data_IF_150699249721
#
_entry.id   IF_150699249721
#
_cell.length_a   1.000
_cell.length_b   1.000
_cell.length_c   1.000
_cell.angle_alpha   90.00
_cell.angle_beta   90.00
_cell.angle_gamma   90.00
#
_symmetry.space_group_name_H-M   'P 1'
#
loop_
_entity.id
_entity.type
_entity.pdbx_description
1 polymer ?
#
# COMPACT_ATOMS: atom_id res chain seq x y z
N UNK A 1 -2.69 8.78 4.73
CA UNK A 1 -3.10 8.33 3.32
C UNK A 1 -2.74 8.89 2.48
N UNK A 2 -3.12 10.68 1.96
CA UNK A 2 -2.52 11.35 1.33
C UNK A 2 -1.46 11.03 0.41
N UNK A 3 -0.37 10.72 1.58
CA UNK A 3 1.05 10.42 1.09
C UNK A 3 1.70 9.23 -0.23
N UNK A 4 0.47 8.25 0.38
CA UNK A 4 0.79 6.47 -0.68
C UNK A 4 -0.35 7.41 -1.71
N UNK A 5 -1.45 8.19 -1.58
CA UNK A 5 -2.44 8.37 -2.72
C UNK A 5 -1.42 9.39 -3.78
N UNK A 6 -0.53 9.54 -3.52
CA UNK A 6 -0.09 10.54 -4.32
C UNK A 6 0.80 9.94 -5.00
N UNK A 7 1.78 8.38 -4.32
CA UNK A 7 2.48 7.25 -5.36
C UNK A 7 1.58 6.45 -6.16
N UNK A 8 0.41 5.57 -5.29
CA UNK A 8 -0.67 5.15 -6.12
C UNK A 8 -1.37 5.79 -7.37
N UNK A 9 -1.84 6.90 -7.03
CA UNK A 9 -2.89 7.73 -8.47
C UNK A 9 -2.51 8.70 -8.51
N UNK A 10 -1.68 9.38 -8.15
CA UNK A 10 -1.34 10.67 -8.56
C UNK A 10 -1.67 12.12 -7.59
N UNK A 11 -2.46 11.68 -7.06
CA UNK A 11 -3.84 12.25 -6.13
C UNK A 11 -3.51 12.51 -4.79
N UNK A 12 -3.67 13.78 -3.88
CA UNK A 12 -4.52 13.82 -2.40
C UNK A 12 -5.47 13.30 -2.36
N UNK A 13 -6.25 13.40 -2.82
CA UNK A 13 -7.98 13.19 -2.94
C UNK A 13 -7.80 11.77 -2.86
N UNK A 14 -7.46 10.71 -1.41
CA UNK A 14 -7.40 9.33 -1.35
C UNK A 14 -8.58 8.92 -1.68
N UNK A 15 -9.68 9.90 -1.00
CA UNK A 15 -11.31 9.03 -1.00
C UNK A 15 -12.16 9.06 -2.27
N UNK A 16 -11.31 9.66 -3.26
CA UNK A 16 -11.77 9.66 -4.55
C UNK A 16 -11.24 8.23 -5.34
N UNK A 17 -10.36 7.27 -4.69
CA UNK A 17 -9.92 6.37 -4.98
C UNK A 17 -10.82 4.77 -4.56
N UNK A 18 -11.82 5.46 -3.48
CA UNK A 18 -12.34 4.40 -3.52
C UNK A 18 -13.07 3.25 -4.69
N UNK A 19 -13.19 4.11 -5.35
CA UNK A 19 -13.76 3.80 -7.08
C UNK A 19 -12.80 3.38 -8.20
N UNK A 20 -11.68 3.45 -7.57
CA UNK A 20 -10.50 3.37 -8.66
C UNK A 20 -10.29 1.35 -8.63
N UNK A 21 -10.15 1.52 -9.75
CA UNK A 21 -9.86 0.20 -10.49
C UNK A 21 -9.83 0.31 -11.71
N UNK A 22 -8.88 -0.36 -12.52
CA UNK A 22 -7.81 -0.67 -13.68
C UNK A 22 -6.93 -1.84 -13.28
N UNK A 23 -6.11 -2.74 -15.07
CA UNK A 23 -5.74 -3.34 -15.16
C UNK A 23 -4.42 -2.56 -15.29
N UNK A 24 -3.49 -2.12 -14.64
CA UNK A 24 -2.12 -1.31 -14.91
C UNK A 24 -1.27 -2.59 -15.68
N UNK A 25 -1.74 -3.50 -16.07
CA UNK A 25 -0.57 -5.00 -16.81
C UNK A 25 0.42 -5.07 -16.10
N UNK A 26 0.72 -4.97 -14.57
CA UNK A 26 1.72 -5.55 -13.46
C UNK A 26 1.97 -6.70 -13.55
N UNK A 27 0.94 -7.73 -14.08
CA UNK A 27 0.75 -9.07 -13.57
C UNK A 27 -0.24 -9.68 -12.52
N UNK A 28 -0.76 -7.74 -11.90
CA UNK A 28 -1.86 -8.79 -10.56
C UNK A 28 -3.26 -8.88 -11.17
N UNK A 29 -3.63 -8.38 -12.65
CA UNK A 29 -5.05 -8.11 -12.54
C UNK A 29 -5.81 -6.65 -12.36
N UNK A 30 -7.02 -6.73 -12.10
CA UNK A 30 -7.44 -5.57 -11.62
C UNK A 30 -6.80 -5.22 -10.45
N UNK A 31 -6.40 -3.79 -10.14
CA UNK A 31 -6.21 -3.21 -9.23
C UNK A 31 -7.00 -1.87 -8.45
N UNK A 32 -7.33 -1.72 -7.44
CA UNK A 32 -8.43 -1.00 -7.26
C UNK A 32 -8.76 -0.77 -5.80
N UNK A 33 -9.38 0.33 -5.66
CA UNK A 33 -9.94 0.45 -4.19
C UNK A 33 -8.39 1.99 -3.83
N UNK A 34 -9.00 2.44 -2.43
CA UNK A 34 -8.01 2.74 -1.23
C UNK A 34 -6.13 2.35 -1.32
N UNK A 35 -5.91 1.30 -1.75
CA UNK A 35 -4.44 0.54 -1.30
C UNK A 35 -4.11 -0.22 -2.68
N UNK A 36 -4.99 -0.07 -3.42
CA UNK A 36 -4.49 -1.17 -4.71
C UNK A 36 -4.99 -2.23 -4.87
N UNK A 37 -5.84 -3.00 -4.12
CA UNK A 37 -6.25 -3.82 -3.52
C UNK A 37 -5.94 -5.22 -5.17
N UNK A 38 -5.52 -6.33 -5.45
CA UNK A 38 -5.64 -6.98 -6.67
C UNK A 38 -6.45 -8.02 -6.87
N UNK A 39 -6.81 -8.40 -7.94
CA UNK A 39 -7.59 -10.06 -8.10
C UNK A 39 -6.85 -10.99 -8.11
N UNK A 40 -5.37 -11.14 -8.44
CA UNK A 40 -4.58 -11.84 -8.19
C UNK A 40 -3.70 -12.10 -6.49
N UNK A 41 -3.87 -11.21 -6.46
CA UNK A 41 -2.75 -11.35 -4.79
C UNK A 41 -3.89 -11.93 -3.58
N UNK A 42 -5.44 -12.03 -3.73
CA UNK A 42 -6.44 -12.69 -2.90
C UNK A 42 -7.17 -11.42 -1.81
N UNK A 43 -6.33 -10.12 -1.52
CA UNK A 43 -6.74 -9.25 -0.92
C UNK A 43 -8.08 -8.79 -1.51
N UNK A 44 -8.27 -8.17 -2.55
CA UNK A 44 -9.35 -8.19 -3.48
C UNK A 44 -10.77 -9.22 -2.97
N UNK A 45 -10.23 -9.91 -3.20
CA UNK A 45 -11.20 -11.05 -2.62
C UNK A 45 -11.41 -11.23 -1.34
N UNK A 46 -10.65 -10.93 -0.15
CA UNK A 46 -10.70 -10.93 0.89
C UNK A 46 -11.70 -9.26 1.23
N UNK A 47 -11.61 -8.50 0.45
CA UNK A 47 -12.77 -7.39 0.83
C UNK A 47 -13.71 -7.90 0.32
N UNK A 48 -13.60 -8.45 -0.63
CA UNK A 48 -15.45 -8.97 -1.15
C UNK A 48 -16.06 -9.38 -0.62
N UNK A 49 -15.34 -11.19 0.23
CA UNK A 49 -16.15 -11.40 1.27
C UNK A 49 -16.60 -10.40 2.22
N UNK A 50 -15.89 -9.49 3.10
CA UNK A 50 -16.03 -8.35 3.96
C UNK A 50 -17.15 -7.83 3.65
N UNK A 51 -17.15 -6.93 2.89
CA UNK A 51 -18.08 -6.46 1.89
C UNK A 51 -19.52 -7.06 2.11
N UNK A 52 -19.69 -8.62 1.49
CA UNK A 52 -21.19 -9.59 1.47
C UNK A 52 -21.15 -10.41 2.30
N UNK A 53 -20.23 -10.48 3.21
CA UNK A 53 -20.71 -10.81 5.28
C UNK A 53 -21.45 -9.50 5.34
N UNK A 54 -21.32 -8.35 5.15
CA UNK A 54 -21.85 -6.92 5.92
C UNK A 54 -23.14 -6.48 5.45
N UNK A 55 -23.20 -6.63 4.27
CA UNK A 55 -24.17 -6.85 2.77
C UNK A 55 -24.72 -7.51 2.26
N UNK A 56 -25.34 -8.59 2.60
CA UNK A 56 -25.48 -9.82 1.83
C UNK A 56 -26.33 -9.08 0.28
N UNK A 57 -25.76 -9.47 -0.69
CA UNK A 57 -26.92 -9.52 -2.03
C UNK A 57 -25.93 -7.92 -2.32
N UNK A 58 -24.99 -7.23 -2.07
CA UNK A 58 -24.55 -6.44 -2.22
C UNK A 58 -24.26 -6.61 -4.22
N UNK A 59 -23.79 -5.51 -4.64
CA UNK A 59 -23.35 -5.47 -6.62
C UNK A 59 -22.63 -6.75 -6.08
N UNK A 60 -21.19 -6.88 -5.58
CA UNK A 60 -19.97 -7.57 -6.02
C UNK A 60 -20.17 -8.86 -5.29
N UNK A 61 -20.64 -9.70 -4.44
CA UNK A 61 -21.23 -10.53 -4.22
C UNK A 61 -21.33 -11.93 -5.51
N UNK A 62 -21.87 -11.27 -6.82
CA UNK A 62 -22.00 -12.56 -7.80
C UNK A 62 -20.93 -12.66 -8.01
N UNK A 63 -19.64 -11.91 -8.46
CA UNK A 63 -18.42 -11.88 -8.81
C UNK A 63 -17.44 -12.83 -8.05
N UNK A 64 -18.05 -13.01 -6.74
CA UNK A 64 -16.97 -13.88 -5.80
C UNK A 64 -16.60 -15.37 -6.26
N UNK A 65 -17.56 -16.36 -6.88
CA UNK A 65 -16.63 -17.69 -7.50
C UNK A 65 -15.84 -16.80 -8.69
N UNK A 66 -16.13 -15.59 -9.50
CA UNK A 66 -14.82 -15.68 -10.54
C UNK A 66 -13.52 -15.06 -9.75
N UNK A 67 -13.79 -14.40 -8.58
CA UNK A 67 -12.67 -13.61 -8.06
C UNK A 67 -11.57 -15.14 -7.09
N UNK A 68 -12.39 -15.96 -6.92
CA UNK A 68 -12.04 -17.21 -6.54
C UNK A 68 -10.98 -17.92 -7.53
N UNK A 69 -11.73 -18.06 -8.38
CA UNK A 69 -11.19 -18.61 -9.52
C UNK A 69 -9.88 -17.84 -10.30
N UNK A 70 -9.79 -16.88 -10.46
CA UNK A 70 -8.93 -15.54 -10.73
C UNK A 70 -7.62 -15.77 -9.69
N UNK A 71 -7.80 -16.07 -8.24
CA UNK A 71 -6.99 -15.57 -7.62
C UNK A 71 -5.32 -16.60 -7.47
N UNK A 72 -4.13 -15.51 -7.73
CA UNK A 72 -3.09 -16.21 -7.94
C UNK A 72 -2.77 -15.91 -9.71
N UNK A 73 -3.64 -15.47 -10.02
CA UNK A 73 -3.25 -15.09 -11.60
C UNK A 73 -3.45 -13.32 -12.03
N UNK A 74 -3.40 -13.30 -13.66
CA UNK A 74 -3.97 -11.43 -13.65
C UNK A 74 -5.45 -12.15 -14.75
N UNK A 75 -6.03 -13.07 -14.29
CA UNK A 75 -7.06 -13.14 -15.28
C UNK A 75 -8.44 -12.87 -15.26
N UNK A 76 -8.87 -11.75 -16.01
CA UNK A 76 -9.81 -11.21 -15.78
C UNK A 76 -11.57 -12.12 -16.64
N UNK A 77 -11.51 -13.25 -16.26
CA UNK A 77 -12.58 -14.62 -16.30
C UNK A 77 -13.32 -14.06 -15.61
N UNK A 78 -14.94 -14.26 -16.20
CA UNK A 78 -15.98 -14.43 -15.12
C UNK A 78 -16.11 -12.75 -14.81
N UNK A 79 -15.09 -11.60 -14.44
CA UNK A 79 -15.18 -10.21 -13.98
C UNK A 79 -15.58 -9.04 -15.32
N UNK A 80 -14.90 -8.90 -16.27
CA UNK A 80 -14.75 -7.92 -17.25
C UNK A 80 -15.33 -6.15 -17.03
N UNK A 81 -16.13 -5.95 -18.01
CA UNK A 81 -16.65 -4.73 -17.98
C UNK A 81 -18.06 -4.20 -16.41
N UNK A 82 -18.22 -5.55 -16.46
CA UNK A 82 -19.57 -5.58 -15.39
C UNK A 82 -19.09 -5.19 -13.89
N UNK A 83 -17.66 -6.12 -13.78
CA UNK A 83 -17.18 -6.45 -12.40
C UNK A 83 -16.82 -4.66 -11.85
N UNK A 84 -16.15 -3.72 -13.38
CA UNK A 84 -16.26 -2.67 -13.32
C UNK A 84 -16.48 -1.75 -13.04
N UNK A 85 -17.85 -1.75 -13.57
CA UNK A 85 -19.30 -1.10 -13.27
C UNK A 85 -19.59 -1.71 -11.65
N UNK A 86 -19.94 -2.68 -11.44
CA UNK A 86 -20.23 -2.88 -10.44
C UNK A 86 -19.38 -2.69 -9.28
N UNK A 87 -18.24 -2.53 -9.37
CA UNK A 87 -17.00 -1.84 -8.16
C UNK A 87 -17.15 -0.16 -7.61
N UNK A 88 -17.04 0.52 -9.16
CA UNK A 88 -17.96 1.63 -8.80
C UNK A 88 -18.87 2.53 -8.66
N UNK A 89 -20.09 1.56 -9.25
CA UNK A 89 -21.35 1.28 -8.41
C UNK A 89 -21.22 1.24 -6.23
N UNK A 90 -20.46 0.58 -6.14
CA UNK A 90 -20.27 -0.13 -5.05
C UNK A 90 -19.80 1.12 -4.14
N UNK A 91 -18.40 1.57 -4.14
CA UNK A 91 -17.58 2.89 -3.95
C UNK A 91 -19.07 3.85 -3.18
N UNK A 92 -19.70 4.03 -4.14
CA UNK A 92 -20.96 4.90 -3.29
C UNK A 92 -21.75 4.31 -2.19
N UNK A 93 -21.57 2.92 -1.94
CA UNK A 93 -22.13 2.54 -0.62
C UNK A 93 -20.53 2.76 0.74
N UNK A 94 -21.17 3.44 1.64
CA UNK A 94 -20.14 3.64 2.88
C UNK A 94 -20.40 2.48 3.01
N UNK A 95 -20.76 0.87 3.37
CA UNK A 95 -20.69 -0.12 3.79
C UNK A 95 -19.16 -0.65 3.16
N UNK A 96 -19.39 -0.10 1.83
CA UNK A 96 -18.28 -0.91 0.98
C UNK A 96 -16.93 0.24 1.12
N UNK A 97 -17.03 1.36 1.58
CA UNK A 97 -15.60 2.20 1.94
C UNK A 97 -15.85 1.47 3.10
N UNK A 98 -16.30 1.27 4.31
CA UNK A 98 -15.58 0.82 5.68
C UNK A 98 -15.18 -0.95 5.48
N UNK A 99 -15.48 -1.33 4.39
CA UNK A 99 -15.13 -2.61 4.07
C UNK A 99 -13.43 -2.28 3.62
N UNK A 100 -12.94 -1.35 2.49
CA UNK A 100 -12.62 -1.18 2.53
C UNK A 100 -11.22 -0.73 3.17
N UNK A 101 -11.49 0.32 4.26
CA UNK A 101 -11.24 1.00 5.37
C UNK A 101 -9.95 -0.30 6.16
N UNK A 102 -11.07 -1.41 6.53
CA UNK A 102 -10.78 -1.74 8.03
C UNK A 102 -9.93 -2.77 7.24
N UNK A 103 -10.06 -3.54 6.30
CA UNK A 103 -9.06 -4.35 5.43
C UNK A 103 -7.67 -3.51 5.07
N UNK A 104 -7.41 -2.45 4.68
CA UNK A 104 -6.20 -1.75 5.47
C UNK A 104 -5.83 -1.80 6.15
N UNK A 105 -6.35 -1.77 7.53
CA UNK A 105 -6.21 -1.38 8.61
C UNK A 105 -5.44 -2.93 9.33
N UNK A 106 -6.68 -3.78 8.36
CA UNK A 106 -6.11 -5.19 9.29
C UNK A 106 -4.65 -6.10 8.76
N UNK A 107 -4.70 -5.70 7.07
CA UNK A 107 -3.65 -6.00 6.61
C UNK A 107 -2.55 -5.33 6.18
N UNK A 108 -2.29 -4.27 6.26
CA UNK A 108 -1.51 -3.24 6.43
C UNK A 108 -1.32 -2.56 7.29
N UNK A 109 -1.82 -1.57 7.51
CA UNK A 109 -1.86 -0.15 8.56
C UNK A 109 -1.27 -1.04 9.73
N UNK A 110 -2.21 -1.46 10.60
CA UNK A 110 -2.15 -1.88 12.21
C UNK A 110 -0.90 -2.68 12.14
N UNK A 111 -0.79 -3.61 11.04
CA UNK A 111 0.32 -4.71 11.23
C UNK A 111 1.75 -4.08 11.16
N UNK A 112 1.78 -2.91 10.28
CA UNK A 112 2.97 -1.78 9.98
C UNK A 112 3.41 -1.31 10.75
N UNK A 113 2.52 -0.24 11.77
CA UNK A 113 2.35 0.65 13.06
C UNK A 113 2.97 -0.14 13.75
N UNK A 114 2.25 -1.25 13.94
CA UNK A 114 2.93 -1.71 15.47
C UNK A 114 4.53 -3.19 15.34
N UNK A 115 4.37 -2.93 13.87
CA UNK A 115 5.92 -3.29 14.22
C UNK A 115 6.82 -2.46 14.03
N UNK A 116 6.38 -1.22 13.34
CA UNK A 116 7.55 -0.11 13.40
C UNK A 116 7.51 0.41 15.36
N UNK A 117 6.49 0.42 15.56
CA UNK A 117 6.32 0.50 17.19
C UNK A 117 7.33 -0.19 17.77
N UNK A 118 7.01 -1.59 17.94
CA UNK A 118 8.05 -2.73 18.25
C UNK A 118 9.70 -2.51 17.84
N UNK A 119 10.02 -1.43 16.81
CA UNK A 119 11.43 -1.28 16.52
C UNK A 119 11.61 -0.23 17.29
N UNK A 120 11.21 0.81 17.79
CA UNK A 120 11.04 1.84 18.57
C UNK A 120 10.95 3.20 16.87
N UNK A 121 10.20 3.19 16.51
CA UNK A 121 10.45 3.93 15.23
C UNK A 121 9.55 4.99 15.58
N UNK A 122 10.04 6.24 15.26
CA UNK A 122 8.52 7.49 15.45
C UNK A 122 7.86 7.43 14.27
N UNK A 123 6.99 8.26 13.66
CA UNK A 123 5.62 8.24 12.64
C UNK A 123 6.58 8.63 11.11
N UNK A 124 7.70 9.09 10.86
CA UNK A 124 7.87 8.58 9.82
C UNK A 124 8.40 7.24 9.30
N UNK A 125 9.27 6.57 10.82
CA UNK A 125 9.50 5.18 10.05
C UNK A 125 8.18 4.42 10.03
N UNK A 126 7.33 4.61 11.17
CA UNK A 126 5.82 3.99 10.66
C UNK A 126 5.25 4.36 9.51
N UNK A 127 5.46 5.28 8.51
CA UNK A 127 4.88 6.01 7.37
C UNK A 127 5.79 4.71 6.61
N UNK A 128 7.17 4.69 6.59
CA UNK A 128 7.79 4.50 5.84
C UNK A 128 7.76 2.45 5.25
N UNK A 129 6.97 1.94 6.79
CA UNK A 129 6.93 0.51 6.93
C UNK A 129 5.96 0.65 6.23
N UNK A 130 4.64 1.09 6.64
CA UNK A 130 3.13 1.52 6.11
C UNK A 130 3.32 1.35 4.52
N UNK A 131 3.83 2.01 3.52
CA UNK A 131 3.96 2.30 2.30
C UNK A 131 5.26 1.13 1.51
N UNK A 132 5.71 0.55 2.08
CA UNK A 132 6.76 -1.00 2.37
C UNK A 132 5.56 -1.93 2.23
N UNK A 133 4.44 -2.19 2.95
CA UNK A 133 4.09 -3.21 3.35
C UNK A 133 2.57 -2.93 2.09
N UNK A 134 2.06 -1.44 1.91
CA UNK A 134 1.08 -1.97 0.73
C UNK A 134 1.73 -2.13 -0.22
N UNK A 135 3.14 -1.81 -0.90
CA UNK A 135 3.43 -1.89 -2.52
C UNK A 135 4.33 -3.48 -2.22
N UNK A 136 4.43 -4.09 -1.34
CA UNK A 136 5.57 -5.36 -1.50
C UNK A 136 4.88 -6.47 -0.82
N UNK A 137 3.36 -6.09 0.22
CA UNK A 137 2.59 -6.75 0.80
C UNK A 137 3.27 -7.41 2.08
N UNK A 138 2.50 -8.06 3.19
CA UNK A 138 2.72 -9.01 4.23
C UNK A 138 3.89 -10.15 3.62
N UNK A 139 4.89 -10.85 4.02
CA UNK A 139 5.26 -12.10 3.47
C UNK A 139 6.97 -11.55 4.33
N UNK A 140 7.45 -13.17 4.30
CA UNK A 140 8.88 -12.97 4.37
C UNK A 140 9.95 -13.48 3.36
N UNK A 141 9.28 -13.37 1.83
CA UNK A 141 10.26 -13.69 0.80
C UNK A 141 11.49 -12.63 0.64
N UNK A 142 12.34 -12.58 0.33
CA UNK A 142 13.41 -11.23 -0.03
C UNK A 142 12.11 -10.06 -0.38
N UNK A 143 11.20 -9.90 -1.20
CA UNK A 143 10.74 -8.70 -1.92
C UNK A 143 9.88 -8.42 -1.24
N UNK A 144 9.02 -9.13 -0.13
CA UNK A 144 7.99 -8.82 0.90
C UNK A 144 8.61 -7.94 1.83
N UNK A 145 7.71 -6.99 2.73
CA UNK A 145 7.73 -6.44 3.54
C UNK A 145 9.34 -6.66 4.77
N UNK A 146 8.64 -8.09 4.94
CA UNK A 146 9.55 -8.69 6.55
C UNK A 146 10.85 -9.41 5.45
N UNK A 147 10.81 -9.73 4.75
CA UNK A 147 12.59 -9.28 3.49
C UNK A 147 13.35 -8.46 3.39
N UNK A 148 12.58 -7.87 3.08
CA UNK A 148 13.12 -6.18 3.36
C UNK A 148 13.63 -5.47 4.58
N UNK A 149 12.65 -5.87 6.06
CA UNK A 149 12.97 -5.45 7.13
C UNK A 149 14.18 -6.17 7.55
N UNK A 150 14.55 -7.67 7.13
CA UNK A 150 15.24 -8.18 7.66
C UNK A 150 16.41 -7.78 6.92
N UNK A 151 16.96 -7.35 5.91
CA UNK A 151 17.91 -6.93 5.01
C UNK A 151 18.31 -5.83 5.68
N UNK A 152 17.20 -4.97 5.78
CA UNK A 152 17.93 -3.31 6.87
C UNK A 152 18.17 -4.19 8.31
N UNK A 153 17.52 -4.63 8.65
CA UNK A 153 17.95 -5.41 9.95
C UNK A 153 19.74 -5.82 10.47
N UNK A 154 20.29 -6.74 8.99
CA UNK A 154 21.62 -7.21 8.41
C UNK A 154 22.82 -5.92 8.57
N UNK A 155 22.13 -4.66 8.62
CA UNK A 155 23.33 -3.37 8.16
C UNK A 155 22.98 -3.11 9.39
N UNK A 156 22.14 -2.39 10.16
CA UNK A 156 21.59 -1.51 10.90
C UNK A 156 21.02 -1.98 11.95
N UNK A 157 20.94 -1.50 13.31
CA UNK A 157 20.12 -1.91 14.73
C UNK A 157 18.65 -1.15 14.61
N UNK A 158 17.75 -1.76 15.20
CA UNK A 158 16.55 -0.51 15.42
C UNK A 158 16.95 -0.13 16.62
N UNK A 159 16.37 1.17 16.52
CA UNK A 159 16.12 1.72 18.03
C UNK A 159 15.95 1.09 19.29
N UNK A 160 14.48 0.40 19.20
CA UNK A 160 14.43 -0.89 20.45
C UNK A 160 15.53 -1.58 20.50
N UNK A 161 16.68 -1.72 19.75
CA UNK A 161 17.78 -2.52 19.70
C UNK A 161 19.42 -1.77 20.07
N UNK A 162 19.00 -0.50 20.24
CA UNK A 162 19.77 0.39 20.65
C UNK A 162 20.85 1.16 19.56
N UNK A 163 20.36 1.37 17.95
CA UNK A 163 20.58 2.11 17.17
C UNK A 163 20.07 3.13 16.97
N UNK A 164 20.59 3.81 16.09
CA UNK A 164 19.94 5.50 16.15
C UNK A 164 18.99 5.16 14.41
N UNK A 165 17.79 5.75 15.03
CA UNK A 165 16.57 5.54 13.73
C UNK A 165 16.92 6.36 12.67
N UNK A 166 17.46 7.18 12.74
CA UNK A 166 18.15 7.69 10.78
C UNK A 166 19.09 6.50 10.16
N UNK A 167 19.50 6.20 11.24
CA UNK A 167 20.99 5.10 10.45
C UNK A 167 20.27 4.11 10.54
N UNK A 168 19.10 3.49 10.90
CA UNK A 168 17.79 2.17 10.62
C UNK A 168 17.42 2.60 9.16
N UNK A 169 16.53 3.83 9.34
CA UNK A 169 15.52 3.91 8.44
C UNK A 169 16.60 4.31 6.94
N UNK A 170 17.51 4.72 6.56
CA UNK A 170 18.26 4.81 5.34
C UNK A 170 18.82 3.70 5.40
N UNK A 171 18.89 2.13 5.86
CA UNK A 171 19.13 1.28 5.45
C UNK A 171 18.15 0.40 4.97
N UNK A 172 16.54 0.82 5.86
CA UNK A 172 15.49 0.37 5.26
C UNK A 172 15.34 1.07 4.16
N UNK A 173 15.60 2.21 3.48
CA UNK A 173 15.04 2.56 2.32
C UNK A 173 15.83 2.14 0.83
N UNK A 174 17.37 1.80 1.61
CA UNK A 174 18.15 1.47 0.73
C UNK A 174 18.05 -0.04 0.33
N UNK A 175 17.70 -1.13 0.94
CA UNK A 175 16.76 -2.44 0.79
C UNK A 175 15.58 -2.11 0.39
N UNK A 176 15.17 -1.11 0.68
CA UNK A 176 13.38 -1.18 -0.21
C UNK A 176 13.43 -1.08 -1.75
N UNK A 177 14.47 0.00 -1.91
CA UNK A 177 14.85 0.63 -3.13
C UNK A 177 15.37 -0.77 -4.48
N UNK A 178 16.52 -1.12 -3.24
CA UNK A 178 16.74 -2.49 -4.11
C UNK A 178 15.52 -3.78 -4.46
N UNK A 179 14.93 -3.98 -3.30
CA UNK A 179 13.38 -4.74 -3.63
C UNK A 179 12.51 -3.95 -4.98
N UNK A 180 12.14 -2.65 -5.13
CA UNK A 180 11.35 -2.31 -5.98
C UNK A 180 11.83 -2.38 -7.15
N UNK A 181 13.48 -2.44 -7.68
CA UNK A 181 14.24 -2.14 -8.83
C UNK A 181 14.15 -3.97 -9.58
N UNK A 182 13.60 -5.11 -8.49
CA UNK A 182 13.66 -6.59 -9.12
C UNK A 182 12.58 -6.39 -9.82
N UNK A 183 11.33 -5.73 -9.75
CA UNK A 183 10.03 -5.62 -10.23
C UNK A 183 10.18 -4.59 -11.55
N UNK A 184 10.08 -4.91 -12.46
CA UNK A 184 9.91 -3.59 -13.76
C UNK A 184 8.97 -2.41 -13.37
N UNK A 185 7.64 -3.03 -13.39
CA UNK A 185 6.41 -2.20 -12.40
C UNK A 185 7.29 -1.03 -11.61
N UNK A 186 7.99 -1.51 -11.21
CA UNK A 186 8.56 -0.38 -9.37
C UNK A 186 9.80 0.01 -9.98
N UNK A 187 10.28 -0.09 -10.91
CA UNK A 187 11.45 0.73 -11.23
C UNK A 187 11.51 2.32 -10.81
N UNK A 188 10.78 3.06 -10.96
CA UNK A 188 10.58 4.25 -10.41
C UNK A 188 10.62 4.13 -8.68
N UNK A 189 11.76 4.60 -8.25
CA UNK A 189 11.72 4.98 -6.77
C UNK A 189 11.85 6.11 -6.01
N UNK A 190 11.11 6.96 -7.05
CA UNK A 190 10.53 8.52 -6.44
C UNK A 190 9.68 8.54 -5.52
N UNK A 191 8.93 7.48 -4.91
CA UNK A 191 8.41 7.96 -3.44
C UNK A 191 9.24 7.44 -2.41
N UNK A 192 10.65 6.83 -2.42
CA UNK A 192 11.42 6.65 -2.10
C UNK A 192 12.77 8.03 -1.60
N UNK A 193 12.86 8.04 -3.09
CA UNK A 193 14.19 9.11 -3.35
C UNK A 193 13.09 10.56 -3.25
N UNK A 194 12.16 10.89 -3.75
CA UNK A 194 12.12 12.08 -3.60
C UNK A 194 10.60 12.29 -2.65
N UNK A 195 10.28 12.01 -1.51
CA UNK A 195 9.44 11.68 -0.95
C UNK A 195 10.20 11.27 0.77
N UNK A 196 10.41 10.14 0.61
CA UNK A 196 11.00 9.43 2.03
C UNK A 196 12.03 9.88 2.81
N UNK A 197 12.95 9.94 1.67
CA UNK A 197 14.30 10.35 2.03
C UNK A 197 14.19 11.86 2.14
N UNK A 198 13.51 12.99 1.51
CA UNK A 198 13.43 14.24 1.62
C UNK A 198 12.78 14.52 3.19
N UNK A 199 11.81 13.68 3.85
CA UNK A 199 11.76 13.94 5.12
C UNK A 199 12.37 13.23 6.13
N UNK A 200 13.25 12.05 5.86
CA UNK A 200 14.52 12.07 6.79
C UNK A 200 15.63 12.48 7.17
N UNK A 201 15.98 13.23 5.38
CA UNK A 201 17.21 13.89 5.59
C UNK A 201 16.66 15.21 6.05
N UNK A 202 15.89 15.89 6.18
CA UNK A 202 15.35 17.26 6.47
C UNK A 202 14.86 17.14 8.49
N UNK A 203 15.31 15.50 8.88
CA UNK A 203 15.24 15.21 10.06
C UNK A 203 13.24 15.73 10.81
N UNK A 204 12.65 15.14 9.69
CA UNK A 204 11.21 15.00 10.23
C UNK A 204 10.88 13.93 10.53
N UNK A 205 11.24 13.11 11.02
CA UNK A 205 11.22 11.86 12.44
C UNK A 205 9.40 11.84 12.83
N UNK A 206 8.95 12.82 13.05
CA UNK A 206 7.44 12.76 13.43
C UNK A 206 6.79 12.66 11.66
N UNK A 207 7.03 13.12 11.18
CA UNK A 207 6.18 13.38 9.67
C UNK A 207 5.09 14.72 9.75
N UNK A 208 5.56 15.74 10.93
CA UNK A 208 4.97 16.58 10.74
C UNK A 208 4.56 17.95 9.59
N UNK A 209 3.54 18.45 9.14
CA UNK A 209 3.49 19.24 8.30
C UNK A 209 4.25 20.76 8.50
N UNK A 210 4.71 21.75 7.45
CA UNK A 210 4.52 21.26 6.00
C UNK A 210 5.61 20.17 5.37
N UNK A 211 4.28 19.06 4.91
CA UNK A 211 5.25 18.10 3.85
C UNK A 211 5.27 18.73 2.63
N UNK A 212 6.42 18.42 2.36
CA UNK A 212 6.49 19.06 0.92
C UNK A 212 7.68 18.01 -0.42
N UNK A 213 6.95 17.34 -1.30
CA UNK A 213 7.64 15.89 -1.86
C UNK A 213 7.25 16.05 -3.56
N UNK A 214 7.96 15.23 -3.80
CA UNK A 214 7.87 14.78 -5.33
C UNK A 214 7.64 13.05 -5.83
N UNK A 215 6.34 12.77 -6.67
CA UNK A 215 6.80 11.25 -6.92
C UNK A 215 5.92 11.36 -8.48
N UNK A 216 6.80 10.29 -9.09
CA UNK A 216 6.62 10.74 -10.66
C UNK A 216 7.16 12.00 -11.69
N UNK A 217 7.79 13.04 -10.62
CA UNK A 217 7.99 14.06 -11.07
C UNK A 217 7.02 15.50 -10.89
N UNK A 218 6.08 15.06 -10.47
CA UNK A 218 4.81 15.87 -9.84
C UNK A 218 5.01 16.02 -8.29
N UNK A 219 5.16 17.79 -8.12
CA UNK A 219 5.10 18.52 -6.64
C UNK A 219 3.06 18.26 -5.98
N UNK A 220 3.98 17.57 -4.42
CA UNK A 220 2.82 17.62 -3.97
C UNK A 220 2.99 18.35 -2.55
N UNK A 221 2.35 18.67 -1.72
CA UNK A 221 2.09 19.42 -0.54
C UNK A 221 0.95 19.29 0.51
N UNK A 222 1.27 18.88 1.93
CA UNK A 222 0.21 19.19 2.75
C UNK A 222 0.99 20.51 3.86
N UNK A 223 -0.03 20.93 3.93
CA UNK A 223 -0.05 22.70 4.85
C UNK A 223 0.15 21.72 5.92
N UNK A 224 -0.04 22.95 7.24
CA UNK A 224 -0.34 22.77 8.56
C UNK A 224 -1.56 23.31 8.44
#
# INVERSE_FOLDING_TARGET
>A
MELVSSAENSSLDWKAQYAYIEDIDDGRGYTAGIIGFCSGTGDMLGLVVLYTRRRPGNPLAGYLPALRQVNGTDSHRGLGPGFVKAWRAAAADPVFRRAQDDERDRVYFGPAVARAEADGLRALGQFVYYDAMVMHGPGADPVSFGGIRATAMRKARTPAQGGDEVTYLNAFLDARKAAMRTEEAHADTSRVDTAQRVFLRSGNLDLDPPLRWKVYGDAYEIAR
#
